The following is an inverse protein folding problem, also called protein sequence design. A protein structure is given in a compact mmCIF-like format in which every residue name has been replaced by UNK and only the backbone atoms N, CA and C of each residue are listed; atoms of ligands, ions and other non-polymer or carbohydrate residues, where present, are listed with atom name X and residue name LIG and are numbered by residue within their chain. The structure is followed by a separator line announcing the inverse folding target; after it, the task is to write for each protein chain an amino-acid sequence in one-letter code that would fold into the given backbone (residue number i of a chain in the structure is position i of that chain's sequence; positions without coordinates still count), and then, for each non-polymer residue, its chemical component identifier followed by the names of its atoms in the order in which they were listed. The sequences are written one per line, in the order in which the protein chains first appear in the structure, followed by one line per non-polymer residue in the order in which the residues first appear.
data_IF_700659966794
#
_entry.id   IF_700659966794
#
_cell.length_a   1.000
_cell.length_b   1.000
_cell.length_c   1.000
_cell.angle_alpha   90.00
_cell.angle_beta   90.00
_cell.angle_gamma   90.00
#
_symmetry.space_group_name_H-M   'P 1'
#
loop_
_entity.id
_entity.type
_entity.pdbx_description
1 polymer ?
2 polymer ?
3 non-polymer ?
4 water ?
#
# COMPACT_ATOMS: atom_id res chain seq x y z
N UNK A 13 13.04 -11.62 -14.39
CA UNK A 13 14.09 -11.16 -15.30
C UNK A 13 14.83 -9.95 -14.75
N UNK A 14 14.84 -9.81 -13.43
CA UNK A 14 15.48 -8.68 -12.79
C UNK A 14 16.95 -8.93 -12.47
N UNK A 15 17.67 -7.84 -12.26
CA UNK A 15 19.09 -7.86 -11.94
C UNK A 15 19.39 -6.91 -10.80
N UNK A 16 20.57 -7.08 -10.21
CA UNK A 16 21.20 -6.08 -9.35
C UNK A 16 22.35 -5.48 -10.16
N UNK A 17 22.33 -4.17 -10.36
CA UNK A 17 23.42 -3.46 -11.01
C UNK A 17 23.91 -2.35 -10.09
N UNK A 18 25.09 -1.81 -10.40
CA UNK A 18 25.59 -0.68 -9.61
C UNK A 18 24.61 0.49 -9.62
N UNK A 19 24.07 0.83 -10.79
CA UNK A 19 23.19 2.00 -10.88
C UNK A 19 21.87 1.77 -10.16
N UNK A 20 21.32 0.56 -10.25
CA UNK A 20 20.08 0.30 -9.53
C UNK A 20 20.31 0.33 -8.03
N UNK A 21 21.45 -0.21 -7.55
CA UNK A 21 21.76 -0.12 -6.14
C UNK A 21 21.96 1.32 -5.68
N UNK A 22 22.55 2.15 -6.54
CA UNK A 22 22.69 3.57 -6.24
C UNK A 22 21.32 4.25 -6.20
N UNK A 23 20.44 3.94 -7.16
CA UNK A 23 19.11 4.54 -7.15
C UNK A 23 18.34 4.14 -5.91
N UNK A 24 18.59 2.93 -5.41
CA UNK A 24 17.94 2.48 -4.19
C UNK A 24 18.56 3.14 -2.97
N UNK A 25 19.86 2.97 -2.78
CA UNK A 25 20.51 3.30 -1.50
C UNK A 25 20.87 4.78 -1.38
N UNK A 26 20.92 5.53 -2.46
CA UNK A 26 21.24 6.96 -2.41
C UNK A 26 20.03 7.81 -2.81
N UNK A 27 19.47 7.55 -3.98
CA UNK A 27 18.42 8.41 -4.52
C UNK A 27 17.11 8.21 -3.75
N UNK A 28 16.62 6.96 -3.70
CA UNK A 28 15.34 6.72 -3.03
C UNK A 28 15.46 7.04 -1.54
N UNK A 29 16.60 6.72 -0.92
CA UNK A 29 16.83 7.04 0.48
C UNK A 29 16.60 8.51 0.75
N UNK A 30 17.10 9.37 -0.14
CA UNK A 30 16.91 10.80 0.05
C UNK A 30 15.45 11.20 -0.17
N UNK A 31 14.80 10.63 -1.20
CA UNK A 31 13.46 11.10 -1.56
C UNK A 31 12.40 10.55 -0.61
N UNK A 32 12.58 9.32 -0.14
CA UNK A 32 11.58 8.68 0.70
C UNK A 32 11.36 9.45 2.00
N UNK A 33 12.42 10.07 2.53
CA UNK A 33 12.39 10.76 3.81
C UNK A 33 12.02 12.24 3.68
N UNK A 34 11.88 12.75 2.46
CA UNK A 34 11.70 14.18 2.27
C UNK A 34 10.32 14.61 2.76
N UNK A 35 10.26 15.83 3.29
CA UNK A 35 9.03 16.38 3.86
C UNK A 35 7.87 16.43 2.86
N UNK A 36 8.16 16.48 1.56
CA UNK A 36 7.14 16.52 0.53
C UNK A 36 6.90 15.15 -0.10
N UNK A 37 7.48 14.10 0.46
CA UNK A 37 7.33 12.78 -0.15
C UNK A 37 5.95 12.19 0.06
N UNK A 38 5.25 12.60 1.12
CA UNK A 38 4.08 11.85 1.56
C UNK A 38 2.98 11.65 0.50
N UNK A 39 2.70 12.57 -0.43
CA UNK A 39 1.66 12.27 -1.44
C UNK A 39 2.10 11.23 -2.45
N UNK A 40 3.40 10.94 -2.51
CA UNK A 40 3.96 10.10 -3.57
C UNK A 40 4.45 8.75 -3.08
N UNK A 41 4.30 8.43 -1.79
CA UNK A 41 4.78 7.15 -1.27
C UNK A 41 3.84 5.97 -1.58
N UNK A 42 2.68 6.23 -2.15
CA UNK A 42 1.65 5.22 -2.39
C UNK A 42 0.82 5.68 -3.58
N UNK A 43 0.13 4.76 -4.26
CA UNK A 43 -0.67 5.16 -5.42
C UNK A 43 -1.73 6.18 -5.04
N UNK A 44 -2.00 7.09 -5.98
CA UNK A 44 -3.12 8.00 -5.85
C UNK A 44 -4.40 7.20 -5.75
N UNK A 45 -5.17 7.46 -4.70
CA UNK A 45 -6.49 6.87 -4.51
C UNK A 45 -7.51 7.88 -5.03
N UNK A 46 -7.92 7.71 -6.30
CA UNK A 46 -8.75 8.71 -6.95
C UNK A 46 -10.16 8.71 -6.39
N UNK A 47 -10.61 7.57 -5.87
CA UNK A 47 -11.92 7.52 -5.22
C UNK A 47 -11.90 8.35 -3.96
N UNK A 48 -10.93 8.06 -3.07
CA UNK A 48 -10.85 8.77 -1.80
C UNK A 48 -10.66 10.26 -2.00
N UNK A 49 -9.87 10.64 -3.01
CA UNK A 49 -9.62 12.05 -3.27
C UNK A 49 -10.72 12.73 -4.08
N UNK A 50 -11.67 11.97 -4.61
CA UNK A 50 -12.75 12.54 -5.39
C UNK A 50 -12.31 13.06 -6.73
N UNK A 51 -11.46 12.32 -7.43
CA UNK A 51 -10.94 12.70 -8.75
C UNK A 51 -11.40 11.66 -9.77
N UNK A 52 -12.68 11.69 -10.17
CA UNK A 52 -13.17 10.66 -11.11
C UNK A 52 -12.50 10.72 -12.47
N UNK A 53 -11.84 11.83 -12.82
CA UNK A 53 -11.13 11.91 -14.08
C UNK A 53 -9.66 11.47 -14.01
N UNK A 54 -9.14 11.18 -12.81
CA UNK A 54 -7.71 10.89 -12.67
C UNK A 54 -7.26 9.81 -13.62
N UNK A 55 -7.91 8.63 -13.56
CA UNK A 55 -7.51 7.50 -14.37
C UNK A 55 -7.96 7.62 -15.81
N UNK A 56 -8.76 8.63 -16.15
CA UNK A 56 -9.06 8.93 -17.54
C UNK A 56 -7.94 9.74 -18.19
N UNK A 57 -7.18 10.48 -17.39
CA UNK A 57 -6.06 11.27 -17.85
C UNK A 57 -4.74 10.53 -17.68
N UNK A 58 -4.56 9.87 -16.54
CA UNK A 58 -3.31 9.17 -16.24
C UNK A 58 -3.55 7.69 -16.52
N UNK A 59 -2.91 7.19 -17.58
CA UNK A 59 -3.09 5.81 -17.97
C UNK A 59 -2.01 4.89 -17.41
N UNK A 60 -0.93 5.43 -16.84
CA UNK A 60 0.12 4.64 -16.21
C UNK A 60 0.44 5.21 -14.84
N UNK A 61 -0.36 4.87 -13.81
CA UNK A 61 -0.08 5.38 -12.47
C UNK A 61 1.29 4.92 -11.99
N UNK A 62 1.96 5.77 -11.23
CA UNK A 62 3.23 5.36 -10.63
C UNK A 62 3.43 6.18 -9.36
N UNK A 63 4.15 5.59 -8.42
CA UNK A 63 4.39 6.21 -7.12
C UNK A 63 5.72 5.69 -6.59
N UNK A 64 6.24 6.37 -5.57
CA UNK A 64 7.53 5.95 -5.00
C UNK A 64 7.43 4.68 -4.19
N UNK A 65 6.25 4.35 -3.65
CA UNK A 65 6.11 3.09 -2.94
C UNK A 65 6.28 1.91 -3.88
N UNK A 66 5.67 2.00 -5.06
CA UNK A 66 5.86 0.99 -6.10
C UNK A 66 7.33 0.92 -6.54
N UNK A 67 7.95 2.07 -6.82
CA UNK A 67 9.37 2.07 -7.22
C UNK A 67 10.23 1.47 -6.12
N UNK A 68 10.02 1.90 -4.88
CA UNK A 68 10.84 1.36 -3.79
C UNK A 68 10.71 -0.16 -3.70
N UNK A 69 9.49 -0.68 -3.83
CA UNK A 69 9.31 -2.13 -3.74
C UNK A 69 9.99 -2.83 -4.91
N UNK A 70 9.92 -2.26 -6.11
CA UNK A 70 10.60 -2.86 -7.25
C UNK A 70 12.11 -2.92 -7.06
N UNK A 71 12.69 -1.85 -6.52
CA UNK A 71 14.12 -1.86 -6.19
C UNK A 71 14.43 -2.94 -5.15
N UNK A 72 13.67 -2.96 -4.05
CA UNK A 72 13.90 -3.95 -2.99
C UNK A 72 13.79 -5.37 -3.51
N UNK A 73 12.87 -5.61 -4.44
CA UNK A 73 12.60 -6.96 -4.93
C UNK A 73 13.35 -7.30 -6.21
N UNK A 74 14.33 -6.49 -6.61
CA UNK A 74 15.11 -6.74 -7.82
C UNK A 74 14.20 -6.96 -9.03
N UNK A 75 13.14 -6.17 -9.10
CA UNK A 75 12.20 -6.25 -10.21
C UNK A 75 12.81 -5.74 -11.52
N UNK A 76 13.69 -4.75 -11.45
CA UNK A 76 14.21 -4.12 -12.65
C UNK A 76 15.36 -4.91 -13.26
N UNK A 77 15.45 -4.88 -14.60
CA UNK A 77 16.64 -5.39 -15.27
C UNK A 77 17.72 -4.33 -15.42
N UNK A 78 17.36 -3.05 -15.43
CA UNK A 78 18.32 -2.00 -15.76
C UNK A 78 17.82 -0.66 -15.23
N UNK A 79 18.78 0.17 -14.81
CA UNK A 79 18.46 1.45 -14.18
C UNK A 79 17.51 2.30 -15.03
N UNK A 80 17.59 2.19 -16.37
CA UNK A 80 16.70 2.99 -17.21
C UNK A 80 15.24 2.70 -16.91
N UNK A 81 14.91 1.45 -16.55
CA UNK A 81 13.53 1.11 -16.20
C UNK A 81 13.09 1.88 -14.97
N UNK A 82 13.96 1.93 -13.96
CA UNK A 82 13.64 2.68 -12.75
C UNK A 82 13.55 4.17 -13.03
N UNK A 83 14.49 4.70 -13.81
CA UNK A 83 14.41 6.10 -14.23
C UNK A 83 13.09 6.39 -14.95
N UNK A 84 12.62 5.45 -15.76
CA UNK A 84 11.39 5.67 -16.49
C UNK A 84 10.19 5.75 -15.54
N UNK A 85 10.17 4.91 -14.50
CA UNK A 85 9.11 4.97 -13.49
C UNK A 85 9.14 6.28 -12.70
N UNK A 86 10.34 6.78 -12.38
CA UNK A 86 10.43 8.10 -11.74
C UNK A 86 9.87 9.19 -12.66
N UNK A 87 10.23 9.14 -13.95
CA UNK A 87 9.73 10.15 -14.90
C UNK A 87 8.22 10.06 -15.08
N UNK A 88 7.67 8.85 -15.11
CA UNK A 88 6.23 8.66 -15.17
C UNK A 88 5.54 9.29 -13.95
N UNK A 89 6.10 9.05 -12.75
CA UNK A 89 5.53 9.62 -11.54
C UNK A 89 5.43 11.14 -11.63
N UNK A 90 6.56 11.79 -11.94
CA UNK A 90 6.63 13.24 -11.96
C UNK A 90 5.73 13.82 -13.06
N UNK A 91 5.84 13.27 -14.27
CA UNK A 91 5.04 13.78 -15.39
C UNK A 91 3.55 13.58 -15.15
N UNK A 92 3.17 12.43 -14.57
CA UNK A 92 1.78 12.18 -14.21
C UNK A 92 1.24 13.32 -13.35
N UNK A 93 2.02 13.73 -12.35
CA UNK A 93 1.60 14.82 -11.49
C UNK A 93 1.47 16.12 -12.27
N UNK A 94 2.44 16.41 -13.14
CA UNK A 94 2.38 17.67 -13.90
C UNK A 94 1.25 17.63 -14.92
N UNK A 95 0.92 16.45 -15.47
CA UNK A 95 -0.09 16.38 -16.50
C UNK A 95 -1.48 16.53 -15.88
N UNK A 96 -1.74 15.82 -14.78
CA UNK A 96 -3.09 15.82 -14.22
C UNK A 96 -3.41 17.14 -13.54
N UNK A 97 -2.50 17.64 -12.71
CA UNK A 97 -2.75 18.78 -11.86
C UNK A 97 -2.44 20.09 -12.59
N UNK A 98 -2.84 21.26 -11.91
CA UNK A 98 -2.60 22.55 -12.55
C UNK A 98 -1.25 23.14 -12.11
N UNK A 99 -0.69 24.01 -12.94
CA UNK A 99 0.66 24.54 -12.65
C UNK A 99 0.75 25.26 -11.30
N UNK A 100 -0.34 25.84 -10.81
CA UNK A 100 -0.34 26.56 -9.54
C UNK A 100 -0.73 25.69 -8.34
N UNK A 101 -1.09 24.43 -8.54
CA UNK A 101 -1.42 23.54 -7.42
C UNK A 101 -0.19 23.27 -6.56
N UNK A 102 -0.41 23.24 -5.24
CA UNK A 102 0.65 22.86 -4.30
C UNK A 102 1.34 21.56 -4.71
N UNK A 103 0.56 20.56 -5.14
CA UNK A 103 1.12 19.24 -5.40
C UNK A 103 2.22 19.31 -6.44
N UNK A 104 2.09 20.24 -7.38
CA UNK A 104 3.08 20.39 -8.45
C UNK A 104 4.38 20.96 -7.92
N UNK A 105 4.31 21.94 -7.04
CA UNK A 105 5.53 22.45 -6.43
C UNK A 105 6.21 21.36 -5.61
N UNK A 106 5.45 20.59 -4.85
CA UNK A 106 6.02 19.45 -4.14
C UNK A 106 6.71 18.49 -5.10
N UNK A 107 6.05 18.13 -6.19
CA UNK A 107 6.66 17.22 -7.15
C UNK A 107 7.93 17.80 -7.74
N UNK A 108 7.93 19.09 -8.06
CA UNK A 108 9.11 19.71 -8.66
C UNK A 108 10.28 19.76 -7.67
N UNK A 109 9.97 19.94 -6.39
CA UNK A 109 11.01 19.92 -5.36
C UNK A 109 11.65 18.55 -5.28
N UNK A 110 10.83 17.51 -5.24
CA UNK A 110 11.35 16.16 -5.27
C UNK A 110 12.14 15.91 -6.54
N UNK A 111 11.66 16.40 -7.68
CA UNK A 111 12.41 16.16 -8.92
C UNK A 111 13.77 16.83 -8.89
N UNK A 112 13.87 18.00 -8.26
CA UNK A 112 15.17 18.65 -8.15
C UNK A 112 16.15 17.78 -7.37
N UNK A 113 15.70 17.23 -6.25
CA UNK A 113 16.56 16.37 -5.44
C UNK A 113 16.89 15.09 -6.19
N UNK A 114 15.91 14.50 -6.86
CA UNK A 114 16.17 13.36 -7.73
C UNK A 114 17.33 13.65 -8.67
N UNK A 115 17.24 14.77 -9.39
CA UNK A 115 18.25 15.07 -10.40
C UNK A 115 19.60 15.34 -9.75
N UNK A 116 19.62 16.03 -8.61
CA UNK A 116 20.89 16.32 -7.95
C UNK A 116 21.56 15.04 -7.47
N UNK A 117 20.77 14.09 -6.99
CA UNK A 117 21.32 12.81 -6.56
C UNK A 117 21.76 11.98 -7.74
N UNK A 118 20.94 11.92 -8.79
CA UNK A 118 21.32 11.13 -9.96
C UNK A 118 22.62 11.63 -10.59
N UNK A 119 22.93 12.92 -10.43
CA UNK A 119 24.14 13.47 -11.03
C UNK A 119 25.42 12.82 -10.53
N UNK A 120 25.40 12.16 -9.37
CA UNK A 120 26.58 11.46 -8.89
C UNK A 120 26.53 9.97 -9.15
N UNK A 121 25.52 9.50 -9.88
CA UNK A 121 25.41 8.07 -10.19
C UNK A 121 26.56 7.62 -11.09
N UNK A 122 27.03 6.39 -10.93
CA UNK A 122 28.06 5.87 -11.84
C UNK A 122 27.58 5.93 -13.28
N UNK A 123 28.44 6.42 -14.17
CA UNK A 123 28.04 6.65 -15.55
C UNK A 123 27.92 5.36 -16.35
N UNK A 124 28.49 4.27 -15.87
CA UNK A 124 28.47 2.99 -16.57
C UNK A 124 27.78 1.95 -15.69
N UNK A 125 26.85 1.20 -16.29
CA UNK A 125 26.09 0.20 -15.55
C UNK A 125 26.75 -1.16 -15.72
N UNK A 126 26.93 -1.85 -14.60
CA UNK A 126 27.45 -3.21 -14.57
C UNK A 126 26.71 -4.03 -13.53
N UNK A 127 26.41 -5.28 -13.87
CA UNK A 127 25.83 -6.21 -12.90
C UNK A 127 26.82 -6.48 -11.77
N UNK A 128 26.30 -6.83 -10.60
CA UNK A 128 27.13 -7.11 -9.44
C UNK A 128 27.03 -8.57 -9.02
N UNK B 13 -22.29 0.25 -7.46
CA UNK B 13 -22.03 1.42 -6.60
C UNK B 13 -22.29 1.03 -5.15
N UNK B 14 -21.35 1.36 -4.28
CA UNK B 14 -21.48 1.00 -2.89
C UNK B 14 -22.66 1.69 -2.22
N UNK B 15 -23.00 1.17 -1.04
CA UNK B 15 -23.96 1.80 -0.15
C UNK B 15 -23.28 2.07 1.19
N UNK B 16 -23.79 3.06 1.90
CA UNK B 16 -23.56 3.20 3.33
C UNK B 16 -24.71 2.49 4.05
N UNK B 17 -24.39 1.45 4.81
CA UNK B 17 -25.38 0.77 5.63
C UNK B 17 -24.97 0.80 7.09
N UNK B 18 -25.93 0.53 7.98
CA UNK B 18 -25.62 0.50 9.39
C UNK B 18 -24.55 -0.54 9.69
N UNK B 19 -24.67 -1.73 9.08
CA UNK B 19 -23.73 -2.82 9.38
C UNK B 19 -22.35 -2.52 8.81
N UNK B 20 -22.29 -1.93 7.61
CA UNK B 20 -20.99 -1.54 7.05
C UNK B 20 -20.35 -0.43 7.88
N UNK B 21 -21.15 0.55 8.35
CA UNK B 21 -20.60 1.59 9.21
C UNK B 21 -20.13 1.03 10.54
N UNK B 22 -20.87 0.04 11.07
CA UNK B 22 -20.45 -0.63 12.28
C UNK B 22 -19.15 -1.40 12.05
N UNK B 23 -19.06 -2.12 10.93
CA UNK B 23 -17.83 -2.83 10.58
C UNK B 23 -16.65 -1.89 10.47
N UNK B 24 -16.88 -0.69 9.94
CA UNK B 24 -15.81 0.29 9.83
C UNK B 24 -15.47 0.86 11.21
N UNK B 25 -16.44 1.47 11.88
CA UNK B 25 -16.15 2.28 13.05
C UNK B 25 -16.03 1.47 14.35
N UNK B 26 -16.49 0.23 14.36
CA UNK B 26 -16.38 -0.61 15.56
C UNK B 26 -15.39 -1.75 15.34
N UNK B 27 -15.59 -2.55 14.30
CA UNK B 27 -14.78 -3.75 14.10
C UNK B 27 -13.37 -3.37 13.62
N UNK B 28 -13.28 -2.74 12.44
CA UNK B 28 -11.97 -2.39 11.89
C UNK B 28 -11.17 -1.54 12.88
N UNK B 29 -11.83 -0.56 13.52
CA UNK B 29 -11.15 0.30 14.49
C UNK B 29 -10.45 -0.52 15.56
N UNK B 30 -11.08 -1.58 16.07
CA UNK B 30 -10.44 -2.45 17.04
C UNK B 30 -9.29 -3.24 16.42
N UNK B 31 -9.53 -3.85 15.24
CA UNK B 31 -8.54 -4.76 14.66
C UNK B 31 -7.32 -4.00 14.14
N UNK B 32 -7.53 -2.84 13.55
CA UNK B 32 -6.44 -2.09 12.94
C UNK B 32 -5.38 -1.72 13.97
N UNK B 33 -5.79 -1.43 15.19
CA UNK B 33 -4.88 -0.97 16.21
C UNK B 33 -4.25 -2.11 17.00
N UNK B 34 -4.64 -3.34 16.73
CA UNK B 34 -4.25 -4.46 17.58
C UNK B 34 -2.78 -4.80 17.38
N UNK B 35 -2.14 -5.26 18.46
CA UNK B 35 -0.71 -5.55 18.45
C UNK B 35 -0.33 -6.57 17.37
N UNK B 36 -1.26 -7.43 16.98
CA UNK B 36 -0.99 -8.45 15.96
C UNK B 36 -1.47 -8.05 14.57
N UNK B 37 -1.90 -6.79 14.38
CA UNK B 37 -2.45 -6.38 13.10
C UNK B 37 -1.38 -6.24 12.03
N UNK B 38 -0.15 -5.95 12.40
CA UNK B 38 0.83 -5.48 11.42
C UNK B 38 1.09 -6.41 10.24
N UNK B 39 1.02 -7.75 10.34
CA UNK B 39 1.22 -8.56 9.12
C UNK B 39 0.07 -8.45 8.16
N UNK B 40 -1.07 -7.95 8.61
CA UNK B 40 -2.28 -7.99 7.82
C UNK B 40 -2.74 -6.61 7.33
N UNK B 41 -1.98 -5.56 7.63
CA UNK B 41 -2.38 -4.22 7.24
C UNK B 41 -2.11 -3.92 5.77
N UNK B 42 -1.43 -4.80 5.05
CA UNK B 42 -1.05 -4.60 3.66
C UNK B 42 -0.99 -5.96 3.00
N UNK B 43 -1.05 -6.02 1.67
CA UNK B 43 -1.00 -7.32 0.99
C UNK B 43 0.30 -8.07 1.28
N UNK B 44 0.19 -9.39 1.36
CA UNK B 44 1.37 -10.23 1.44
C UNK B 44 2.23 -9.98 0.22
N UNK B 45 3.49 -9.62 0.46
CA UNK B 45 4.49 -9.47 -0.59
C UNK B 45 5.29 -10.77 -0.62
N UNK B 46 4.94 -11.66 -1.55
CA UNK B 46 5.48 -13.01 -1.57
C UNK B 46 6.92 -13.03 -2.09
N UNK B 47 7.29 -12.06 -2.93
CA UNK B 47 8.68 -12.01 -3.40
C UNK B 47 9.60 -11.64 -2.24
N UNK B 48 9.26 -10.58 -1.53
CA UNK B 48 10.09 -10.09 -0.43
C UNK B 48 10.17 -11.10 0.68
N UNK B 49 9.06 -11.76 0.99
CA UNK B 49 9.07 -12.79 2.03
C UNK B 49 9.60 -14.13 1.55
N UNK B 50 9.87 -14.27 0.25
CA UNK B 50 10.32 -15.54 -0.28
C UNK B 50 9.33 -16.68 -0.08
N UNK B 51 8.07 -16.47 -0.45
CA UNK B 51 7.03 -17.49 -0.42
C UNK B 51 6.73 -17.87 -1.87
N UNK B 52 7.42 -18.87 -2.44
CA UNK B 52 7.44 -19.00 -3.90
C UNK B 52 6.14 -19.50 -4.49
N UNK B 53 5.35 -20.26 -3.72
CA UNK B 53 4.10 -20.81 -4.22
C UNK B 53 2.88 -20.05 -3.72
N UNK B 54 3.07 -18.85 -3.15
CA UNK B 54 1.98 -18.18 -2.47
C UNK B 54 0.80 -17.93 -3.39
N UNK B 55 1.05 -17.38 -4.57
CA UNK B 55 -0.03 -16.97 -5.44
C UNK B 55 -0.56 -18.11 -6.30
N UNK B 56 0.04 -19.30 -6.20
CA UNK B 56 -0.59 -20.47 -6.79
C UNK B 56 -1.50 -21.17 -5.80
N UNK B 57 -1.16 -21.10 -4.50
CA UNK B 57 -2.04 -21.64 -3.47
C UNK B 57 -3.17 -20.66 -3.16
N UNK B 58 -2.87 -19.38 -3.05
CA UNK B 58 -3.82 -18.34 -2.65
C UNK B 58 -4.27 -17.61 -3.90
N UNK B 59 -5.49 -17.88 -4.35
CA UNK B 59 -5.95 -17.26 -5.58
C UNK B 59 -6.66 -15.93 -5.35
N UNK B 60 -7.04 -15.63 -4.12
CA UNK B 60 -7.75 -14.39 -3.82
C UNK B 60 -7.07 -13.72 -2.63
N UNK B 61 -5.93 -13.07 -2.86
CA UNK B 61 -5.25 -12.37 -1.76
C UNK B 61 -6.16 -11.32 -1.14
N UNK B 62 -6.07 -11.16 0.18
CA UNK B 62 -6.85 -10.13 0.85
C UNK B 62 -6.12 -9.69 2.12
N UNK B 63 -6.34 -8.45 2.51
CA UNK B 63 -5.67 -7.88 3.68
C UNK B 63 -6.57 -6.80 4.26
N UNK B 64 -6.23 -6.36 5.48
CA UNK B 64 -7.05 -5.38 6.18
C UNK B 64 -6.89 -3.97 5.64
N UNK B 65 -5.72 -3.64 5.08
CA UNK B 65 -5.59 -2.36 4.40
C UNK B 65 -6.54 -2.25 3.22
N UNK B 66 -6.69 -3.33 2.47
CA UNK B 66 -7.62 -3.32 1.35
C UNK B 66 -9.05 -3.19 1.86
N UNK B 67 -9.43 -3.98 2.88
CA UNK B 67 -10.78 -3.88 3.44
C UNK B 67 -11.03 -2.49 4.00
N UNK B 68 -10.06 -1.95 4.75
CA UNK B 68 -10.24 -0.63 5.34
C UNK B 68 -10.48 0.42 4.25
N UNK B 69 -9.64 0.43 3.21
CA UNK B 69 -9.88 1.35 2.09
C UNK B 69 -11.24 1.11 1.45
N UNK B 70 -11.67 -0.15 1.36
CA UNK B 70 -12.99 -0.40 0.77
C UNK B 70 -14.11 0.15 1.64
N UNK B 71 -13.96 0.05 2.98
CA UNK B 71 -14.94 0.65 3.87
C UNK B 71 -14.93 2.18 3.76
N UNK B 72 -13.74 2.78 3.82
CA UNK B 72 -13.63 4.24 3.74
C UNK B 72 -14.24 4.77 2.45
N UNK B 73 -14.08 4.03 1.36
CA UNK B 73 -14.46 4.54 0.04
C UNK B 73 -15.84 4.08 -0.41
N UNK B 74 -16.64 3.52 0.50
CA UNK B 74 -17.98 3.00 0.17
C UNK B 74 -17.94 2.10 -1.05
N UNK B 75 -16.91 1.25 -1.14
CA UNK B 75 -16.82 0.28 -2.21
C UNK B 75 -17.89 -0.81 -2.08
N UNK B 76 -18.25 -1.17 -0.86
CA UNK B 76 -19.14 -2.31 -0.64
C UNK B 76 -20.60 -1.92 -0.82
N UNK B 77 -21.38 -2.84 -1.39
CA UNK B 77 -22.82 -2.66 -1.42
C UNK B 77 -23.52 -3.24 -0.19
N UNK B 78 -22.94 -4.27 0.45
CA UNK B 78 -23.57 -4.89 1.61
C UNK B 78 -22.51 -5.40 2.58
N UNK B 79 -22.88 -5.43 3.86
CA UNK B 79 -21.96 -5.90 4.89
C UNK B 79 -21.42 -7.29 4.59
N UNK B 80 -22.22 -8.15 3.97
CA UNK B 80 -21.81 -9.52 3.70
C UNK B 80 -20.54 -9.56 2.84
N UNK B 81 -20.37 -8.59 1.94
CA UNK B 81 -19.18 -8.55 1.09
C UNK B 81 -17.94 -8.27 1.93
N UNK B 82 -18.07 -7.39 2.91
CA UNK B 82 -16.94 -7.08 3.79
C UNK B 82 -16.62 -8.26 4.69
N UNK B 83 -17.65 -8.94 5.20
CA UNK B 83 -17.44 -10.16 5.96
C UNK B 83 -16.73 -11.22 5.11
N UNK B 84 -17.09 -11.31 3.84
CA UNK B 84 -16.44 -12.28 2.97
C UNK B 84 -14.96 -11.98 2.80
N UNK B 85 -14.59 -10.69 2.69
CA UNK B 85 -13.18 -10.31 2.59
C UNK B 85 -12.43 -10.60 3.88
N UNK B 86 -13.04 -10.32 5.03
CA UNK B 86 -12.41 -10.71 6.30
C UNK B 86 -12.19 -12.22 6.35
N UNK B 87 -13.17 -13.01 5.94
CA UNK B 87 -13.02 -14.46 5.97
C UNK B 87 -11.97 -14.94 4.97
N UNK B 88 -11.91 -14.32 3.79
CA UNK B 88 -10.87 -14.65 2.82
C UNK B 88 -9.49 -14.39 3.40
N UNK B 89 -9.32 -13.27 4.10
CA UNK B 89 -8.01 -12.94 4.65
C UNK B 89 -7.58 -13.97 5.68
N UNK B 90 -8.49 -14.32 6.60
CA UNK B 90 -8.19 -15.28 7.67
C UNK B 90 -7.94 -16.67 7.12
N UNK B 91 -8.81 -17.13 6.22
CA UNK B 91 -8.66 -18.46 5.64
C UNK B 91 -7.40 -18.56 4.78
N UNK B 92 -7.08 -17.49 4.05
CA UNK B 92 -5.84 -17.48 3.26
C UNK B 92 -4.66 -17.78 4.15
N UNK B 93 -4.62 -17.15 5.33
CA UNK B 93 -3.48 -17.33 6.22
C UNK B 93 -3.41 -18.77 6.71
N UNK B 94 -4.55 -19.35 7.13
CA UNK B 94 -4.58 -20.73 7.60
C UNK B 94 -4.30 -21.72 6.48
N UNK B 95 -4.67 -21.39 5.24
CA UNK B 95 -4.45 -22.34 4.16
C UNK B 95 -2.97 -22.39 3.78
N UNK B 96 -2.34 -21.22 3.65
CA UNK B 96 -0.97 -21.21 3.18
C UNK B 96 0.01 -21.66 4.26
N UNK B 97 -0.19 -21.19 5.49
CA UNK B 97 0.81 -21.35 6.54
C UNK B 97 0.55 -22.64 7.33
N UNK B 98 1.54 -22.99 8.21
CA UNK B 98 1.40 -24.23 8.96
C UNK B 98 0.71 -23.97 10.30
N UNK B 99 0.00 -24.97 10.85
CA UNK B 99 -0.76 -24.73 12.09
C UNK B 99 0.08 -24.19 13.24
N UNK B 100 1.36 -24.55 13.33
CA UNK B 100 2.20 -24.10 14.43
C UNK B 100 2.93 -22.79 14.14
N UNK B 101 2.73 -22.17 12.97
CA UNK B 101 3.39 -20.89 12.67
C UNK B 101 2.80 -19.78 13.53
N UNK B 102 3.67 -18.90 14.03
CA UNK B 102 3.21 -17.70 14.75
C UNK B 102 2.10 -16.97 13.98
N UNK B 103 2.27 -16.79 12.68
CA UNK B 103 1.32 -16.00 11.89
C UNK B 103 -0.10 -16.53 12.06
N UNK B 104 -0.26 -17.85 12.22
CA UNK B 104 -1.58 -18.44 12.37
C UNK B 104 -2.17 -18.09 13.74
N UNK B 105 -1.35 -18.12 14.78
CA UNK B 105 -1.81 -17.70 16.09
C UNK B 105 -2.25 -16.24 16.07
N UNK B 106 -1.46 -15.37 15.43
CA UNK B 106 -1.86 -13.97 15.31
C UNK B 106 -3.16 -13.82 14.53
N UNK B 107 -3.33 -14.57 13.45
CA UNK B 107 -4.56 -14.46 12.69
C UNK B 107 -5.75 -14.94 13.51
N UNK B 108 -5.57 -16.04 14.26
CA UNK B 108 -6.66 -16.56 15.08
C UNK B 108 -7.01 -15.60 16.21
N UNK B 109 -6.00 -14.92 16.74
CA UNK B 109 -6.24 -13.91 17.75
C UNK B 109 -7.07 -12.78 17.18
N UNK B 110 -6.75 -12.33 15.97
CA UNK B 110 -7.53 -11.28 15.33
C UNK B 110 -8.94 -11.75 15.01
N UNK B 111 -9.07 -13.00 14.55
CA UNK B 111 -10.41 -13.50 14.24
C UNK B 111 -11.27 -13.58 15.50
N UNK B 112 -10.67 -13.86 16.65
CA UNK B 112 -11.45 -13.89 17.87
C UNK B 112 -12.03 -12.51 18.16
N UNK B 113 -11.21 -11.47 18.02
CA UNK B 113 -11.68 -10.11 18.25
C UNK B 113 -12.69 -9.70 17.19
N UNK B 114 -12.44 -10.06 15.95
CA UNK B 114 -13.43 -9.86 14.90
C UNK B 114 -14.80 -10.43 15.30
N UNK B 115 -14.83 -11.69 15.73
CA UNK B 115 -16.11 -12.34 16.02
C UNK B 115 -16.77 -11.74 17.25
N UNK B 116 -15.98 -11.43 18.27
CA UNK B 116 -16.52 -10.77 19.45
C UNK B 116 -17.14 -9.42 19.10
N UNK B 117 -16.46 -8.64 18.26
CA UNK B 117 -16.99 -7.33 17.89
C UNK B 117 -18.25 -7.46 17.04
N UNK B 118 -18.25 -8.39 16.09
CA UNK B 118 -19.40 -8.53 15.20
C UNK B 118 -20.63 -9.01 15.96
N UNK B 119 -20.46 -9.64 17.12
CA UNK B 119 -21.59 -10.14 17.90
C UNK B 119 -22.57 -9.04 18.26
N UNK B 120 -22.11 -7.80 18.41
CA UNK B 120 -23.01 -6.69 18.72
C UNK B 120 -23.44 -5.90 17.51
N UNK B 121 -23.11 -6.35 16.30
CA UNK B 121 -23.58 -5.69 15.09
C UNK B 121 -25.10 -5.72 15.03
N UNK B 122 -25.76 -4.66 14.56
CA UNK B 122 -27.21 -4.75 14.35
C UNK B 122 -27.52 -5.92 13.42
N UNK B 123 -28.61 -6.64 13.72
CA UNK B 123 -28.90 -7.87 12.99
C UNK B 123 -29.54 -7.65 11.64
N UNK B 124 -30.07 -6.45 11.39
CA UNK B 124 -30.76 -6.15 10.14
C UNK B 124 -30.03 -5.00 9.45
N UNK B 125 -29.77 -5.16 8.17
CA UNK B 125 -29.03 -4.17 7.41
C UNK B 125 -29.99 -3.16 6.79
N UNK B 126 -29.79 -1.88 7.09
CA UNK B 126 -30.57 -0.79 6.52
C UNK B 126 -29.61 0.20 5.86
N UNK B 127 -29.95 0.67 4.67
CA UNK B 127 -29.19 1.79 4.11
C UNK B 127 -29.44 3.03 4.96
N UNK B 128 -28.41 3.86 5.12
CA UNK B 128 -28.58 5.10 5.87
C UNK B 128 -28.83 6.27 4.92
C UNK C 1 -7.24 11.22 2.91
N UNK C 2 -8.32 11.97 2.99
CA UNK C 2 -8.60 12.98 1.96
C UNK C 2 -7.64 14.16 2.08
N UNK C 3 -7.23 14.70 0.93
CA UNK C 3 -6.50 15.96 0.90
C UNK C 3 -6.79 16.61 -0.44
N UNK C 4 -6.43 17.89 -0.52
CA UNK C 4 -6.60 18.69 -1.73
C UNK C 4 -5.26 18.81 -2.45
N UNK C 5 -5.25 18.43 -3.73
CA UNK C 5 -4.09 18.61 -4.57
C UNK C 5 -3.60 20.05 -4.67
N UNK C 6 -4.59 20.94 -4.76
CA UNK C 6 -4.31 22.38 -4.90
C UNK C 6 -3.66 22.92 -3.64
N UNK C 7 -4.14 22.47 -2.48
CA UNK C 7 -3.67 22.96 -1.19
C UNK C 7 -2.90 21.89 -0.40
N UNK C 8 -2.32 20.91 -1.10
CA UNK C 8 -1.62 19.79 -0.48
C UNK C 8 -0.66 20.18 0.64
N UNK C 9 -0.04 21.36 0.53
CA UNK C 9 0.96 21.75 1.51
C UNK C 9 0.38 22.13 2.85
N UNK C 10 -0.96 22.21 2.91
CA UNK C 10 -1.65 22.34 4.20
C UNK C 10 -1.31 21.17 5.12
N UNK C 11 -1.10 20.01 4.51
CA UNK C 11 -0.85 18.78 5.24
C UNK C 11 0.65 18.53 5.34
N UNK C 12 1.11 18.17 6.54
CA UNK C 12 2.51 17.85 6.80
C UNK C 12 2.82 16.38 6.63
N UNK C 13 1.83 15.51 6.73
CA UNK C 13 2.01 14.07 6.62
C UNK C 13 0.84 13.51 5.84
N UNK C 14 0.94 12.23 5.51
CA UNK C 14 -0.15 11.51 4.89
C UNK C 14 -1.37 11.58 5.78
N UNK C 15 -2.48 12.18 5.33
CA UNK C 15 -3.58 12.50 6.23
C UNK C 15 -4.56 11.37 6.41
N UNK C 16 -4.18 10.16 6.03
CA UNK C 16 -5.09 9.03 6.16
C UNK C 16 -4.56 8.10 7.23
N UNK C 17 -3.25 8.19 7.48
C UNK D 1 10.41 -7.17 5.39
N UNK D 2 11.52 -7.90 5.35
CA UNK D 2 11.41 -9.35 5.54
C UNK D 2 11.04 -9.72 6.97
N UNK D 3 10.19 -10.75 7.08
CA UNK D 3 9.93 -11.40 8.35
C UNK D 3 9.62 -12.86 8.04
N UNK D 4 9.59 -13.65 9.11
CA UNK D 4 9.31 -15.08 9.03
C UNK D 4 7.90 -15.39 9.51
N UNK D 5 7.14 -16.12 8.69
CA UNK D 5 5.81 -16.53 9.02
C UNK D 5 5.75 -17.41 10.28
N UNK D 6 6.71 -18.31 10.35
CA UNK D 6 6.82 -19.23 11.48
C UNK D 6 7.08 -18.48 12.77
N UNK D 7 7.96 -17.48 12.71
CA UNK D 7 8.43 -16.75 13.88
C UNK D 7 7.95 -15.29 13.90
N UNK D 8 6.84 -15.00 13.25
CA UNK D 8 6.36 -13.63 13.10
C UNK D 8 6.30 -12.83 14.41
N UNK D 9 6.05 -13.50 15.54
CA UNK D 9 5.86 -12.77 16.80
C UNK D 9 7.15 -12.20 17.36
N UNK D 10 8.30 -12.57 16.76
CA UNK D 10 9.58 -11.91 17.04
C UNK D 10 9.48 -10.40 16.79
N UNK D 11 8.72 -10.03 15.76
CA UNK D 11 8.59 -8.65 15.36
C UNK D 11 7.37 -8.00 16.01
N UNK D 12 7.56 -6.78 16.51
CA UNK D 12 6.48 -6.03 17.14
C UNK D 12 5.79 -5.07 16.17
N UNK D 13 6.39 -4.80 15.02
CA UNK D 13 5.84 -3.91 14.00
C UNK D 13 6.19 -4.50 12.64
N UNK D 14 5.48 -4.03 11.61
CA UNK D 14 5.85 -4.38 10.25
C UNK D 14 7.30 -3.94 10.02
N UNK D 15 8.20 -4.84 9.61
CA UNK D 15 9.62 -4.48 9.56
C UNK D 15 10.04 -3.72 8.32
N UNK D 16 9.13 -3.39 7.43
CA UNK D 16 9.49 -2.68 6.21
C UNK D 16 8.82 -1.33 6.20
N UNK D 17 9.62 -0.27 6.28
X LIG E 1 24.37 11.57 -1.85
X LIG E 1 24.31 12.17 -0.60
X LIG E 1 25.43 12.34 -2.69
X LIG E 1 25.48 11.88 -4.00
X LIG E 1 24.99 13.81 -2.64
X LIG E 1 25.67 14.45 -3.67
X LIG F 1 16.54 3.42 1.56
X LIG F 1 17.30 2.36 1.04
X LIG F 1 15.22 3.47 0.77
X LIG F 1 15.35 4.21 -0.36
X LIG F 1 14.15 4.09 1.71
X LIG F 1 14.72 4.28 2.96
X LIG G 1 -7.37 -19.85 -1.12
X LIG G 1 -6.59 -21.00 -1.30
X LIG G 1 -8.03 -19.60 -2.47
X LIG G 1 -7.08 -19.58 -3.48
X LIG G 1 -8.79 -18.26 -2.33
X LIG G 1 -7.87 -17.32 -1.90
X LIG H 1 -11.49 3.37 12.29
X LIG H 1 -12.71 3.78 11.77
X LIG H 1 -10.83 2.45 11.23
X LIG H 1 -11.23 1.17 11.40
X LIG H 1 -9.30 2.60 11.39
X LIG H 1 -9.07 3.18 12.63
X LIG I 1 -0.52 17.32 9.83
X LIG I 1 -0.60 18.70 9.75
X LIG I 1 -1.59 16.79 8.88
X LIG I 1 -1.11 16.62 7.62
X LIG I 1 -2.03 15.48 9.52
X LIG I 1 -3.34 15.28 9.12
#
# INVERSE_FOLDING_TARGET
GPLGSEVSNPKKPGRVTNQLQYLHKVVMKALWKHQFAWPFRQPVDAVKLGLPDYHKIIKQPMDMGTIKRRLENNYYWAASECMQDFNTMFTNCYIYNKPTDDIVLMAQTLEKIFLQKVASMPQEEQELVVTIPKN
GPLGSEVSNPKKPGRVTNQLQYLHKVVMKALWKHQFAWPFRQPVDAVKLGLPDYHKIIKQPMDMGTIKRRLENNYYWAASECMQDFNTMFTNCYIYNKPTDDIVLMAQTLEKIFLQKVASMPQEEQELVVTIPKN
XWYSKKYAKWWTVYPCX
XWYSKKYAKWWTVYPCX
GOL C1 O1 C2 O2 C3 O3
GOL C1 O1 C2 O2 C3 O3
GOL C1 O1 C2 O2 C3 O3
GOL C1 O1 C2 O2 C3 O3
GOL C1 O1 C2 O2 C3 O3
#
